data_IF_283650227610
#
_entry.id   IF_283650227610
#
_cell.length_a   1.000
_cell.length_b   1.000
_cell.length_c   1.000
_cell.angle_alpha   90.00
_cell.angle_beta   90.00
_cell.angle_gamma   90.00
#
_symmetry.space_group_name_H-M   'P 1'
#
loop_
_entity.id
_entity.type
_entity.pdbx_description
1 polymer ?
#
# COMPACT_ATOMS: atom_id res chain seq x y z
N UNK A 1 -69.20 -1.48 9.74
CA UNK A 1 -67.63 -1.05 10.39
C UNK A 1 -67.18 -2.10 8.72
N UNK A 2 -65.92 -1.80 8.63
CA UNK A 2 -64.94 -2.36 7.66
C UNK A 2 -64.18 -3.62 8.16
N UNK A 3 -64.32 -4.75 7.69
CA UNK A 3 -63.83 -5.67 8.91
C UNK A 3 -61.91 -5.18 8.75
N UNK A 4 -61.74 -5.03 9.58
CA UNK A 4 -60.15 -4.82 9.92
C UNK A 4 -59.30 -5.35 10.37
N UNK A 5 -59.88 -6.57 10.74
CA UNK A 5 -58.71 -7.62 11.40
C UNK A 5 -58.39 -8.30 10.61
N UNK A 6 -58.85 -8.57 9.44
CA UNK A 6 -58.47 -9.25 7.98
C UNK A 6 -56.75 -8.54 7.56
N UNK A 7 -56.60 -7.37 7.10
CA UNK A 7 -55.71 -6.46 6.68
C UNK A 7 -54.83 -6.51 7.41
N UNK A 8 -55.13 -6.50 9.13
CA UNK A 8 -54.11 -6.87 10.09
C UNK A 8 -53.41 -8.17 10.56
N UNK A 9 -54.16 -9.25 10.21
CA UNK A 9 -53.56 -10.69 10.04
C UNK A 9 -52.65 -10.06 8.63
N UNK A 10 -53.12 -10.32 8.16
CA UNK A 10 -52.40 -10.53 6.37
C UNK A 10 -50.89 -9.18 6.85
N UNK A 11 -50.95 -8.22 7.32
CA UNK A 11 -49.89 -7.45 7.63
C UNK A 11 -48.76 -8.38 8.69
N UNK A 12 -49.62 -9.15 9.81
CA UNK A 12 -48.88 -9.49 11.06
C UNK A 12 -47.85 -11.03 10.23
N UNK A 13 -48.63 -11.67 9.59
CA UNK A 13 -47.83 -12.89 8.85
C UNK A 13 -47.32 -12.24 7.95
N UNK A 14 -47.28 -11.22 6.68
CA UNK A 14 -46.13 -10.36 5.85
C UNK A 14 -44.90 -10.07 6.78
N UNK A 15 -44.80 -9.22 7.57
CA UNK A 15 -44.18 -9.24 8.23
C UNK A 15 -43.29 -10.24 9.39
N UNK A 16 -44.11 -11.27 9.36
CA UNK A 16 -42.87 -12.22 10.05
C UNK A 16 -42.23 -12.83 9.27
N UNK A 17 -43.45 -13.11 8.36
CA UNK A 17 -42.71 -14.13 6.71
C UNK A 17 -41.42 -13.26 6.42
N UNK A 18 -41.08 -11.89 6.27
CA UNK A 18 -40.28 -10.84 5.89
C UNK A 18 -39.55 -11.14 6.96
N UNK A 19 -39.22 -11.01 8.21
CA UNK A 19 -38.58 -10.78 9.32
C UNK A 19 -37.48 -12.00 9.16
N UNK A 20 -38.10 -13.87 9.07
CA UNK A 20 -37.73 -14.75 8.73
C UNK A 20 -37.07 -14.53 7.67
N UNK A 21 -37.54 -14.47 6.36
CA UNK A 21 -36.73 -14.63 5.19
C UNK A 21 -35.36 -13.80 4.64
N UNK A 22 -35.85 -12.44 5.83
CA UNK A 22 -34.37 -11.47 5.65
C UNK A 22 -33.28 -12.27 6.63
N UNK A 23 -33.33 -12.35 8.12
CA UNK A 23 -32.90 -12.75 9.28
C UNK A 23 -32.05 -14.17 8.64
N UNK A 24 -32.88 -15.31 7.84
CA UNK A 24 -32.77 -16.55 7.67
C UNK A 24 -31.76 -16.94 6.04
N UNK A 25 -31.78 -15.61 5.56
CA UNK A 25 -31.42 -15.93 4.13
C UNK A 25 -30.63 -14.74 3.58
N UNK A 26 -31.03 -13.62 4.32
CA UNK A 26 -30.39 -12.25 3.23
C UNK A 26 -29.26 -11.63 4.63
N UNK A 27 -29.17 -11.97 5.77
CA UNK A 27 -28.73 -11.28 6.69
C UNK A 27 -27.16 -12.17 6.60
N UNK A 28 -27.05 -13.30 6.41
CA UNK A 28 -26.07 -14.34 6.64
C UNK A 28 -25.24 -14.14 5.65
N UNK A 29 -25.85 -13.82 4.42
CA UNK A 29 -25.13 -13.46 2.64
C UNK A 29 -24.38 -11.69 3.08
N UNK A 30 -25.12 -11.19 3.84
CA UNK A 30 -24.58 -9.47 4.06
C UNK A 30 -23.28 -9.83 4.74
N UNK A 31 -23.48 -10.37 5.90
CA UNK A 31 -22.79 -10.64 6.49
C UNK A 31 -21.38 -11.15 6.25
N UNK A 32 -21.65 -11.95 5.19
CA UNK A 32 -20.45 -13.00 4.17
C UNK A 32 -19.72 -11.78 3.56
N UNK A 33 -20.90 -10.65 2.97
CA UNK A 33 -19.94 -10.10 1.90
C UNK A 33 -19.45 -8.84 2.36
N UNK A 34 -19.83 -8.42 3.74
CA UNK A 34 -18.98 -7.75 4.63
C UNK A 34 -17.85 -7.82 4.85
N UNK A 35 -17.69 -9.12 5.58
CA UNK A 35 -16.43 -9.82 6.13
C UNK A 35 -15.58 -9.79 4.81
N UNK A 36 -15.97 -10.29 3.43
CA UNK A 36 -14.97 -10.49 2.12
C UNK A 36 -14.91 -8.74 2.12
N UNK A 37 -15.37 -7.47 2.27
CA UNK A 37 -15.37 -6.48 1.66
C UNK A 37 -14.30 -5.89 2.47
N UNK A 38 -14.48 -6.08 4.17
CA UNK A 38 -13.53 -5.46 5.07
C UNK A 38 -12.09 -6.12 4.66
N UNK A 39 -11.97 -7.44 4.63
CA UNK A 39 -10.56 -8.11 4.14
C UNK A 39 -9.98 -7.64 2.80
N UNK A 40 -11.11 -7.48 1.96
CA UNK A 40 -10.46 -6.59 0.83
C UNK A 40 -9.64 -4.84 0.98
N UNK A 41 -10.94 -4.26 2.24
CA UNK A 41 -10.18 -2.92 2.25
C UNK A 41 -8.82 -2.64 3.53
N UNK A 42 -8.75 -3.90 4.38
CA UNK A 42 -7.61 -3.95 5.22
C UNK A 42 -6.52 -4.03 4.31
N UNK A 43 -6.39 -5.24 3.50
CA UNK A 43 -5.56 -5.41 2.46
C UNK A 43 -4.67 -4.58 1.73
N UNK A 44 -5.80 -3.72 1.13
CA UNK A 44 -5.69 -2.50 0.35
C UNK A 44 -4.82 -1.17 1.24
N UNK A 45 -5.72 -1.17 2.80
CA UNK A 45 -5.21 -0.18 3.32
C UNK A 45 -3.62 -1.02 3.71
N UNK A 46 -3.25 -1.68 4.58
CA UNK A 46 -1.82 -2.72 4.44
C UNK A 46 -1.24 -2.10 3.29
N UNK A 47 -1.16 -2.19 2.15
CA UNK A 47 -0.47 -2.13 0.58
C UNK A 47 -0.42 -0.38 1.11
N UNK A 48 -1.55 0.39 1.21
CA UNK A 48 -1.10 1.93 1.46
C UNK A 48 -0.09 1.92 2.70
N UNK A 49 -0.06 1.80 3.72
CA UNK A 49 0.56 1.95 4.47
C UNK A 49 2.38 1.62 4.45
N UNK A 50 2.46 0.64 3.99
CA UNK A 50 3.89 0.22 3.62
C UNK A 50 4.46 1.10 2.81
N UNK A 51 3.69 1.55 1.51
CA UNK A 51 4.26 2.15 0.56
C UNK A 51 4.01 3.85 1.50
N UNK A 52 3.63 4.25 2.04
CA UNK A 52 3.68 5.42 2.98
C UNK A 52 5.11 5.50 3.63
N UNK A 53 5.20 4.24 4.35
CA UNK A 53 5.99 3.79 5.40
C UNK A 53 7.57 4.08 4.56
N UNK A 54 7.49 3.04 2.90
CA UNK A 54 8.44 3.63 2.42
C UNK A 54 9.15 4.77 2.08
N UNK A 55 8.34 5.98 0.99
CA UNK A 55 8.27 6.87 1.54
C UNK A 55 8.66 8.01 2.44
N UNK A 56 8.14 7.92 3.75
CA UNK A 56 8.40 8.22 4.63
C UNK A 56 9.90 7.94 5.23
N UNK A 57 10.60 7.04 5.33
CA UNK A 57 11.66 6.12 5.31
C UNK A 57 12.69 7.10 4.60
N UNK A 58 12.35 7.03 3.22
CA UNK A 58 13.12 7.74 2.64
C UNK A 58 13.66 9.33 3.16
N UNK A 59 12.32 9.68 3.05
CA UNK A 59 12.48 11.29 3.34
C UNK A 59 13.18 11.38 4.19
N UNK A 60 13.24 10.28 5.36
CA UNK A 60 13.62 10.96 6.82
C UNK A 60 15.40 10.67 6.08
N UNK A 61 14.96 9.56 5.61
CA UNK A 61 17.19 9.44 5.24
C UNK A 61 18.03 9.96 4.41
N UNK A 62 17.22 10.50 3.43
CA UNK A 62 17.35 12.11 2.36
C UNK A 62 17.86 13.09 3.44
N UNK A 63 17.10 13.78 4.88
CA UNK A 63 17.18 14.42 5.10
C UNK A 63 18.15 14.01 6.15
N UNK A 64 18.44 13.51 6.58
CA UNK A 64 19.35 13.15 7.49
C UNK A 64 20.68 12.36 7.43
N UNK A 65 21.63 13.65 6.78
CA UNK A 65 22.40 13.30 6.24
C UNK A 65 23.90 12.92 7.42
N UNK A 66 24.93 12.34 7.80
CA UNK A 66 25.30 12.41 8.79
C UNK A 66 26.39 13.50 8.38
N UNK A 67 26.90 13.93 9.81
CA UNK A 67 27.76 15.24 9.45
C UNK A 67 28.87 14.56 9.66
N UNK A 68 29.75 15.23 9.11
CA UNK A 68 31.23 14.67 8.98
C UNK A 68 32.47 14.38 10.54
N UNK A 69 33.41 13.59 10.41
CA UNK A 69 33.71 12.87 11.55
C UNK A 69 34.41 14.20 12.54
N UNK A 70 34.41 15.04 11.48
CA UNK A 70 35.55 16.67 11.90
C UNK A 70 34.63 17.88 12.35
N UNK A 71 33.14 17.80 12.11
CA UNK A 71 32.28 19.08 12.53
C UNK A 71 32.13 19.80 14.43
N UNK A 72 32.40 20.43 14.38
CA UNK A 72 33.12 20.96 16.00
C UNK A 72 31.26 21.54 16.12
N UNK A 73 31.10 20.57 17.25
CA UNK A 73 30.06 20.52 17.65
C UNK A 73 29.43 19.61 17.73
N UNK A 74 29.44 18.16 17.11
CA UNK A 74 28.97 17.08 17.42
C UNK A 74 29.61 16.43 18.29
N UNK A 75 29.19 15.85 19.27
CA UNK A 75 29.54 15.18 20.12
C UNK A 75 29.58 13.40 19.56
N UNK A 76 30.52 12.63 20.18
CA UNK A 76 30.47 11.38 20.12
C UNK A 76 28.76 10.87 19.95
N UNK A 77 28.34 10.31 21.12
CA UNK A 77 27.19 10.43 21.79
C UNK A 77 26.14 10.72 20.64
N UNK A 78 25.94 12.27 20.13
CA UNK A 78 24.76 12.49 19.14
C UNK A 78 25.04 11.59 17.60
N UNK A 79 26.61 11.26 17.33
CA UNK A 79 26.40 10.49 16.11
C UNK A 79 26.08 9.72 16.19
N UNK A 80 26.54 8.36 17.18
CA UNK A 80 26.09 7.18 17.71
C UNK A 80 24.49 7.21 17.11
N UNK A 81 23.71 8.64 18.51
CA UNK A 81 22.34 8.09 18.39
C UNK A 81 22.47 8.36 16.85
N UNK A 82 22.11 9.59 16.16
CA UNK A 82 21.99 9.66 14.45
C UNK A 82 21.97 8.33 13.72
N UNK A 83 23.58 7.68 13.88
CA UNK A 83 24.22 6.46 13.53
C UNK A 83 22.44 5.17 13.67
N UNK A 84 21.93 4.94 15.43
CA UNK A 84 21.26 3.89 15.05
C UNK A 84 20.08 4.90 14.52
N UNK A 85 19.12 5.75 14.75
CA UNK A 85 18.07 5.92 13.90
C UNK A 85 18.15 6.16 11.93
N UNK A 86 19.37 6.31 11.55
CA UNK A 86 19.31 6.02 10.29
C UNK A 86 19.13 4.81 9.93
N UNK A 87 20.13 3.78 10.82
CA UNK A 87 19.78 1.81 10.67
C UNK A 87 18.41 1.74 10.78
N UNK A 88 17.42 2.38 12.36
CA UNK A 88 16.19 1.81 12.37
C UNK A 88 15.27 2.26 10.95
N UNK A 89 15.56 3.12 10.32
CA UNK A 89 14.82 3.53 9.30
C UNK A 89 15.33 2.48 7.75
N UNK A 90 16.54 2.22 7.72
CA UNK A 90 16.78 1.52 6.72
C UNK A 90 16.29 -0.30 7.04
N UNK A 91 16.03 -0.58 8.11
CA UNK A 91 15.35 -1.38 8.86
C UNK A 91 13.95 -1.69 8.03
N UNK A 92 13.22 -0.58 8.39
CA UNK A 92 11.79 0.00 7.99
C UNK A 92 11.61 -0.30 6.73
N UNK A 93 12.45 -0.21 5.81
CA UNK A 93 12.43 0.36 4.41
C UNK A 93 12.46 -1.38 4.05
N UNK A 94 13.47 -2.58 4.81
CA UNK A 94 13.55 -3.67 4.38
C UNK A 94 12.12 -4.38 4.78
N UNK A 95 11.73 -4.04 6.17
CA UNK A 95 10.72 -4.74 6.86
C UNK A 95 9.66 -4.33 5.87
N UNK A 96 9.29 -3.02 5.56
CA UNK A 96 8.02 -2.62 4.15
C UNK A 96 8.12 -3.19 2.80
N UNK A 97 9.27 -3.38 2.56
CA UNK A 97 9.69 -3.66 1.12
C UNK A 97 9.32 -5.30 0.79
N UNK A 98 9.83 -5.84 2.32
CA UNK A 98 9.51 -7.74 2.41
C UNK A 98 8.49 -7.97 2.33
N UNK A 99 7.56 -7.03 3.55
CA UNK A 99 5.78 -7.40 3.50
C UNK A 99 5.12 -7.53 1.93
N UNK A 100 5.50 -5.90 1.57
CA UNK A 100 4.97 -6.16 0.01
C UNK A 100 5.11 -7.13 -0.93
N UNK A 101 6.34 -7.51 -1.03
CA UNK A 101 6.61 -8.77 -2.37
C UNK A 101 6.27 -10.20 -0.97
N UNK A 102 6.61 -10.45 0.02
CA UNK A 102 5.22 -11.88 0.55
C UNK A 102 4.45 -11.98 0.34
N UNK A 103 3.37 -10.33 -0.01
CA UNK A 103 1.98 -10.20 0.46
C UNK A 103 1.44 -9.92 -0.69
N UNK A 104 2.10 -10.06 -1.38
CA UNK A 104 1.70 -9.19 -2.75
C UNK A 104 0.54 -10.44 -3.65
N UNK A 105 0.25 -11.03 -3.10
CA UNK A 105 -0.76 -12.22 -4.01
C UNK A 105 -2.16 -11.44 -2.53
N UNK A 106 -2.27 -11.49 -1.83
CA UNK A 106 -3.16 -11.12 -0.93
C UNK A 106 -3.72 -9.04 -1.44
N UNK A 107 -2.64 -8.64 -1.24
CA UNK A 107 -3.52 -7.18 -1.49
C UNK A 107 -3.26 -6.66 -3.14
N UNK A 108 -2.51 -7.51 -4.10
CA UNK A 108 -3.09 -7.36 -5.39
C UNK A 108 -3.98 -7.92 -5.77
N UNK A 109 -4.66 -9.07 -5.36
CA UNK A 109 -5.98 -9.98 -5.95
C UNK A 109 -6.90 -8.98 -5.29
N UNK A 110 -7.01 -7.75 -4.11
CA UNK A 110 -8.48 -7.04 -3.66
C UNK A 110 -8.65 -6.30 -5.01
N UNK A 111 -8.01 -6.13 -5.91
CA UNK A 111 -8.00 -5.48 -7.01
C UNK A 111 -8.91 -5.80 -8.30
N UNK A 112 -9.95 -5.11 -8.98
CA UNK A 112 -10.69 -5.65 -9.86
C UNK A 112 -10.05 -6.07 -11.05
N UNK A 113 -8.99 -4.78 -11.22
CA UNK A 113 -8.58 -4.55 -12.84
C UNK A 113 -6.81 -5.25 -12.98
N UNK A 114 -6.91 -5.87 -14.07
CA UNK A 114 -5.81 -6.96 -14.23
C UNK A 114 -4.52 -6.01 -14.07
N UNK A 115 -4.80 -5.20 -14.93
CA UNK A 115 -3.56 -4.36 -15.06
C UNK A 115 -3.20 -3.42 -13.76
N UNK A 116 -3.77 -3.55 -12.41
CA UNK A 116 -3.51 -2.99 -11.53
C UNK A 116 -3.06 -4.08 -10.84
N UNK A 117 -3.09 -5.21 -10.85
CA UNK A 117 -2.34 -6.40 -10.25
C UNK A 117 -0.77 -6.69 -10.30
N UNK A 118 -0.94 -6.56 -12.28
CA UNK A 118 0.59 -6.58 -12.61
C UNK A 118 0.89 -5.41 -11.88
N UNK A 119 0.98 -4.09 -12.32
CA UNK A 119 1.26 -3.05 -11.57
C UNK A 119 1.82 -3.47 -10.19
N UNK A 120 0.79 -3.72 -9.84
CA UNK A 120 1.32 -3.75 -7.84
C UNK A 120 2.42 -4.98 -7.88
N UNK A 121 2.34 -6.08 -8.57
CA UNK A 121 3.23 -7.39 -8.37
C UNK A 121 4.63 -6.70 -8.98
N UNK A 122 5.04 -5.96 -10.31
CA UNK A 122 5.81 -5.46 -10.70
C UNK A 122 6.49 -4.39 -9.62
N UNK A 123 5.45 -3.62 -9.40
CA UNK A 123 6.06 -2.46 -7.84
C UNK A 123 7.37 -3.60 -7.04
N UNK A 124 6.26 -4.24 -6.39
CA UNK A 124 6.46 -4.95 -5.05
C UNK A 124 8.00 -5.33 -5.17
N UNK A 125 8.34 -6.10 -6.44
CA UNK A 125 9.28 -7.45 -7.10
C UNK A 125 10.60 -5.94 -7.44
N UNK A 126 10.20 -5.06 -7.72
CA UNK A 126 11.50 -3.98 -7.87
C UNK A 126 12.04 -2.88 -7.02
N UNK A 127 10.75 -3.04 -6.18
CA UNK A 127 11.11 -2.41 -4.63
C UNK A 127 12.26 -3.11 -3.77
N UNK A 128 11.68 -4.39 -4.10
CA UNK A 128 12.42 -5.12 -2.91
C UNK A 128 13.88 -5.59 -3.70
N UNK A 129 14.25 -5.42 -4.93
CA UNK A 129 15.47 -5.96 -5.54
C UNK A 129 15.95 -4.41 -5.40
N UNK A 130 15.72 -3.22 -5.54
CA UNK A 130 16.52 -1.67 -5.48
C UNK A 130 16.98 -1.62 -3.73
N UNK A 131 16.02 -2.82 -2.69
CA UNK A 131 16.50 -2.67 -1.65
C UNK A 131 17.72 -3.23 -1.81
N UNK A 132 18.20 -4.57 -1.83
CA UNK A 132 18.37 -5.68 -2.15
C UNK A 132 19.90 -5.65 -3.04
N UNK A 133 19.97 -4.40 -3.83
CA UNK A 133 20.74 -4.60 -4.76
C UNK A 133 22.59 -3.88 -4.18
N UNK A 134 23.53 -3.74 -5.16
CA UNK A 134 24.97 -3.24 -3.63
C UNK A 134 24.85 -1.58 -4.21
N UNK A 135 23.86 -0.70 -4.50
CA UNK A 135 23.75 0.41 -5.25
C UNK A 135 24.07 1.31 -3.87
N UNK A 136 24.66 2.44 -4.47
CA UNK A 136 24.97 3.26 -2.91
C UNK A 136 23.42 3.71 -3.12
N UNK A 137 23.24 4.19 -1.65
CA UNK A 137 22.28 4.62 -0.45
C UNK A 137 21.98 5.32 -0.83
N UNK A 138 21.69 6.76 -1.78
CA UNK A 138 21.41 7.56 -2.59
C UNK A 138 20.64 7.64 -3.58
N UNK A 139 21.46 6.48 -4.64
CA UNK A 139 20.65 6.16 -6.07
C UNK A 139 19.35 5.13 -5.24
N UNK A 140 19.36 4.21 -4.34
CA UNK A 140 18.43 2.97 -3.81
C UNK A 140 17.36 4.28 -3.14
N UNK A 141 17.35 5.17 -2.53
CA UNK A 141 16.28 5.87 -2.16
C UNK A 141 15.39 6.78 -2.88
N UNK A 142 16.55 6.95 -3.96
CA UNK A 142 16.11 8.25 -5.09
C UNK A 142 15.34 6.73 -5.95
N UNK A 143 15.70 5.34 -6.24
CA UNK A 143 14.98 4.70 -7.12
C UNK A 143 13.74 4.01 -6.53
N UNK A 144 13.40 4.06 -5.02
CA UNK A 144 12.42 3.60 -4.05
C UNK A 144 10.94 4.45 -4.24
N UNK A 145 11.63 6.29 -4.23
CA UNK A 145 10.71 7.40 -4.26
C UNK A 145 10.12 7.29 -5.85
N UNK A 146 10.97 7.06 -6.77
CA UNK A 146 10.55 7.33 -8.31
C UNK A 146 9.96 6.22 -8.91
N UNK A 147 9.74 4.82 -7.83
CA UNK A 147 8.98 3.80 -8.06
C UNK A 147 7.86 4.02 -7.30
N UNK A 148 7.94 4.40 -6.09
CA UNK A 148 6.78 3.62 -5.32
C UNK A 148 5.85 5.49 -5.66
N UNK A 149 6.00 6.48 -5.48
CA UNK A 149 5.47 7.58 -5.77
C UNK A 149 4.21 8.01 -6.50
N UNK A 150 4.77 7.37 -7.74
CA UNK A 150 3.91 7.14 -8.92
C UNK A 150 2.68 5.88 -8.81
N UNK A 151 3.31 4.70 -8.50
CA UNK A 151 2.04 3.74 -7.65
C UNK A 151 1.17 4.27 -7.08
N UNK A 152 1.66 4.71 -5.89
CA UNK A 152 0.61 5.20 -4.68
C UNK A 152 -0.22 5.90 -5.06
N UNK A 153 0.37 6.72 -5.95
CA UNK A 153 -0.55 7.85 -6.49
C UNK A 153 -1.73 6.99 -7.44
N UNK A 154 -1.56 6.44 -8.03
CA UNK A 154 -2.15 5.25 -9.06
C UNK A 154 -3.35 4.91 -8.35
N UNK A 155 -2.89 3.91 -7.17
CA UNK A 155 -3.81 3.24 -6.57
C UNK A 155 -4.72 4.05 -5.61
N UNK A 156 -4.03 5.10 -4.64
CA UNK A 156 -4.88 5.65 -3.43
C UNK A 156 -4.64 7.45 -3.87
N UNK A 157 -4.50 7.65 -4.71
CA UNK A 157 -4.64 9.18 -5.31
C UNK A 157 -6.28 9.51 -5.58
N UNK A 158 -6.43 10.96 -5.20
CA UNK A 158 -7.67 11.64 -5.78
C UNK A 158 -8.17 10.70 -7.44
N UNK A 159 -9.30 10.84 -7.46
CA UNK A 159 -9.67 10.42 -8.89
C UNK A 159 -8.92 11.05 -9.93
N UNK A 160 -9.63 12.59 -9.82
CA UNK A 160 -8.93 13.00 -11.21
C UNK A 160 -7.24 13.46 -11.17
N UNK A 161 -6.95 13.37 -9.88
CA UNK A 161 -5.49 12.58 -10.18
C UNK A 161 -5.01 11.47 -10.64
N UNK A 162 -5.34 10.28 -10.36
CA UNK A 162 -5.26 9.42 -11.06
C UNK A 162 -5.41 9.30 -12.88
N UNK A 163 -6.90 10.14 -13.31
CA UNK A 163 -6.93 10.24 -14.16
C UNK A 163 -5.78 11.66 -15.05
N UNK A 164 -5.49 12.16 -14.21
CA UNK A 164 -4.54 13.30 -14.78
C UNK A 164 -2.98 12.12 -15.06
N UNK A 165 -2.22 11.96 -14.02
CA UNK A 165 -0.88 11.21 -14.18
C UNK A 165 -0.87 9.86 -14.54
N UNK A 166 -2.42 9.76 -14.83
CA UNK A 166 -1.98 7.28 -15.04
C UNK A 166 -0.87 7.35 -16.29
N UNK A 167 -1.02 8.51 -17.48
CA UNK A 167 0.30 7.90 -18.19
C UNK A 167 1.87 8.54 -17.71
N UNK A 168 1.54 9.86 -17.47
CA UNK A 168 3.12 10.40 -16.66
C UNK A 168 3.37 9.21 -15.83
N UNK A 169 2.65 9.22 -14.57
CA UNK A 169 3.48 7.61 -14.01
C UNK A 169 3.26 6.57 -14.12
N UNK A 170 2.89 6.01 -15.34
CA UNK A 170 3.22 4.44 -15.65
C UNK A 170 4.58 4.66 -16.67
N UNK A 171 4.66 6.26 -17.68
CA UNK A 171 6.26 6.24 -18.05
C UNK A 171 7.30 6.43 -17.32
N UNK A 172 7.11 7.26 -16.02
CA UNK A 172 8.06 7.58 -14.77
C UNK A 172 8.43 5.80 -14.65
N UNK A 173 7.22 5.37 -14.01
CA UNK A 173 7.64 4.01 -13.11
C UNK A 173 8.09 2.87 -14.11
N UNK A 174 7.79 3.05 -15.83
CA UNK A 174 8.86 2.25 -16.96
C UNK A 174 10.09 2.92 -16.79
N UNK A 175 10.17 4.16 -16.90
CA UNK A 175 11.85 4.29 -17.47
C UNK A 175 12.45 4.24 -16.01
N UNK A 176 11.91 3.99 -14.30
CA UNK A 176 12.70 3.69 -13.44
C UNK A 176 13.06 2.03 -13.24
N UNK A 177 12.18 1.18 -14.00
CA UNK A 177 12.54 -0.07 -13.92
C UNK A 177 13.65 -1.00 -15.52
N UNK A 178 13.46 0.78 -16.74
CA UNK A 178 14.99 0.37 -17.40
C UNK A 178 15.94 0.72 -16.78
N UNK A 179 16.12 1.89 -15.99
CA UNK A 179 16.86 2.59 -15.22
C UNK A 179 18.09 0.97 -14.21
N UNK A 180 17.07 0.46 -13.48
CA UNK A 180 17.25 -0.36 -12.37
C UNK A 180 18.12 -1.18 -13.74
N UNK A 181 17.01 -2.15 -14.85
CA UNK A 181 18.01 -3.27 -15.61
C UNK A 181 19.02 -2.45 -15.77
N UNK A 182 19.42 -1.29 -16.19
CA UNK A 182 20.56 -1.03 -16.88
C UNK A 182 22.36 -0.45 -16.67
N UNK A 183 21.56 -0.34 -15.21
CA UNK A 183 23.38 -0.05 -14.37
C UNK A 183 23.59 -1.57 -14.27
N UNK A 184 24.81 -1.23 -14.31
CA UNK A 184 25.87 -2.76 -13.62
C UNK A 184 26.03 -2.71 -12.65
N UNK A 185 25.69 -4.00 -12.13
CA UNK A 185 25.83 -4.57 -10.79
C UNK A 185 27.55 -4.60 -10.72
N UNK A 186 28.25 -3.46 -9.65
CA UNK A 186 29.26 -3.19 -9.65
C UNK A 186 30.10 -5.08 -9.33
N UNK A 187 30.64 -5.13 -9.61
CA UNK A 187 31.25 -7.01 -9.24
C UNK A 187 32.33 -7.26 -8.02
#
# INVERSE_FOLDING_TARGET
>A
MPDTAWPLLVAAVTAVVTTLAVGLFVAPRMEARKKRLGEVHTARDAFSTNMTRIISACSLLERLQLPPADEPGLTSVMRDRLTGERERWWQQLDDATRWLIDNVATYAGSWPMRHLIHFAVEYAGNARMVVLSEREEATKLELLLALTVPVQRQFFGWPWSRVRHMFADRQAFAETITRIGGEPIAP
#
